data_IF_848316368743
#
_entry.id   IF_848316368743
#
_cell.length_a   1.000
_cell.length_b   1.000
_cell.length_c   1.000
_cell.angle_alpha   90.00
_cell.angle_beta   90.00
_cell.angle_gamma   90.00
#
_symmetry.space_group_name_H-M   'P 1'
#
loop_
_entity.id
_entity.type
_entity.pdbx_description
1 polymer ?
#
# COMPACT_ATOMS: atom_id res chain seq x y z
N UNK A 1 -14.37 -15.23 15.02
CA UNK A 1 -14.13 -14.00 14.63
C UNK A 1 -14.82 -13.18 16.44
N UNK A 2 -14.72 -11.74 16.66
CA UNK A 2 -15.10 -11.28 17.57
C UNK A 2 -16.80 -11.52 17.10
N UNK A 3 -17.52 -11.26 17.96
CA UNK A 3 -19.10 -11.28 18.15
C UNK A 3 -19.05 -9.59 17.57
N UNK A 4 -18.60 -8.70 17.85
CA UNK A 4 -18.54 -7.40 17.17
C UNK A 4 -18.68 -7.21 15.67
N UNK A 5 -17.24 -7.84 15.21
CA UNK A 5 -16.96 -7.66 13.75
C UNK A 5 -17.72 -8.82 13.17
N UNK A 6 -18.50 -9.98 13.31
CA UNK A 6 -19.00 -10.70 12.91
C UNK A 6 -20.64 -10.03 12.54
N UNK A 7 -21.11 -8.86 13.39
CA UNK A 7 -22.29 -8.32 13.16
C UNK A 7 -22.26 -7.29 12.19
N UNK A 8 -20.63 -6.72 11.75
CA UNK A 8 -20.94 -5.85 10.61
C UNK A 8 -20.89 -5.81 9.59
N UNK A 9 -20.23 -7.90 9.38
CA UNK A 9 -20.73 -8.08 7.87
C UNK A 9 -21.70 -9.24 7.79
N UNK A 10 -22.42 -8.95 6.26
CA UNK A 10 -23.44 -10.46 6.46
C UNK A 10 -22.98 -11.74 5.89
N UNK A 11 -21.47 -11.82 5.61
CA UNK A 11 -20.46 -12.67 5.49
C UNK A 11 -19.42 -12.23 5.97
N UNK A 12 -18.37 -13.41 6.99
CA UNK A 12 -17.35 -13.14 7.56
C UNK A 12 -16.67 -12.28 6.20
N UNK A 13 -15.69 -11.43 6.37
CA UNK A 13 -14.76 -10.96 6.19
C UNK A 13 -13.68 -11.40 5.84
N UNK A 14 -13.66 -12.44 4.55
CA UNK A 14 -12.67 -13.33 4.32
C UNK A 14 -11.46 -12.37 3.74
N UNK A 15 -10.09 -12.81 4.17
CA UNK A 15 -9.05 -11.70 3.84
C UNK A 15 -8.73 -12.45 1.66
N UNK A 16 -9.54 -11.87 1.17
CA UNK A 16 -8.50 -12.10 -0.42
C UNK A 16 -7.46 -12.17 -0.63
N UNK A 17 -7.12 -13.30 -0.76
CA UNK A 17 -5.71 -12.98 -1.08
C UNK A 17 -5.48 -12.31 -2.57
N UNK A 18 -6.03 -12.43 -3.66
CA UNK A 18 -6.63 -11.62 -4.79
C UNK A 18 -7.51 -11.25 -4.83
N UNK A 19 -7.75 -10.38 -5.08
CA UNK A 19 -9.13 -9.04 -5.96
C UNK A 19 -8.56 -8.99 -7.27
N UNK A 20 -9.24 -10.15 -8.07
CA UNK A 20 -8.99 -9.96 -9.28
C UNK A 20 -10.38 -9.83 -9.97
N UNK A 21 -10.58 -8.56 -11.16
CA UNK A 21 -11.26 -7.86 -11.75
C UNK A 21 -11.85 -8.63 -12.78
N UNK A 22 -12.38 -7.38 -13.50
CA UNK A 22 -12.89 -7.76 -15.06
C UNK A 22 -11.47 -7.98 -16.43
N UNK A 23 -11.41 -8.81 -16.95
CA UNK A 23 -9.82 -9.08 -17.93
C UNK A 23 -8.94 -9.29 -17.14
N UNK A 24 -8.53 -9.61 -15.92
CA UNK A 24 -7.79 -10.33 -15.46
C UNK A 24 -6.63 -9.34 -14.96
N UNK A 25 -7.50 -8.43 -14.62
CA UNK A 25 -7.03 -7.22 -14.13
C UNK A 25 -7.01 -7.39 -12.44
N UNK A 26 -5.75 -7.42 -11.62
CA UNK A 26 -4.93 -7.45 -10.49
C UNK A 26 -5.24 -6.40 -9.55
N UNK A 27 -6.01 -6.24 -8.96
CA UNK A 27 -6.14 -5.18 -7.48
C UNK A 27 -5.18 -5.03 -6.15
N UNK A 28 -4.68 -4.34 -5.52
CA UNK A 28 -3.77 -3.82 -5.00
C UNK A 28 -1.98 -3.86 -5.21
N UNK A 29 -2.03 -4.41 -6.33
CA UNK A 29 -0.44 -4.30 -6.59
C UNK A 29 0.53 -3.11 -6.49
N UNK A 30 1.06 -3.09 -5.45
CA UNK A 30 2.33 -2.00 -5.80
C UNK A 30 3.42 -1.81 -6.64
N UNK A 31 3.32 -0.75 -7.74
CA UNK A 31 3.71 -0.60 -8.66
C UNK A 31 5.26 0.44 -8.57
N UNK A 32 6.03 0.13 -8.27
CA UNK A 32 6.58 1.56 -8.80
C UNK A 32 7.99 1.30 -9.53
N UNK A 33 9.19 2.47 -9.42
CA UNK A 33 10.47 2.74 -10.60
C UNK A 33 11.44 2.51 -9.52
N UNK A 34 12.40 1.68 -10.26
CA UNK A 34 13.47 1.81 -9.85
C UNK A 34 14.77 2.81 -10.60
N UNK A 35 15.56 2.90 -10.80
CA UNK A 35 16.92 3.97 -11.01
C UNK A 35 16.32 5.75 -11.36
N UNK A 36 15.54 5.93 -10.39
CA UNK A 36 15.33 7.41 -10.36
C UNK A 36 16.14 8.43 -9.69
N UNK A 37 16.44 9.08 -10.37
CA UNK A 37 17.50 10.23 -10.19
C UNK A 37 17.41 10.18 -8.90
N UNK A 38 18.11 10.35 -7.38
CA UNK A 38 18.41 10.80 -6.11
C UNK A 38 17.61 12.49 -5.92
N UNK A 39 16.73 12.76 -4.89
CA UNK A 39 15.87 13.88 -4.99
C UNK A 39 14.91 14.34 -5.86
N UNK A 40 14.85 13.10 -6.89
CA UNK A 40 13.75 13.83 -7.65
C UNK A 40 12.36 13.16 -7.09
N UNK A 41 11.32 14.31 -7.22
CA UNK A 41 10.01 13.57 -6.38
C UNK A 41 10.12 13.15 -5.24
N UNK A 42 11.16 13.59 -4.30
CA UNK A 42 11.10 13.08 -2.82
C UNK A 42 10.67 13.69 -1.93
N UNK A 43 9.39 14.94 -2.58
CA UNK A 43 8.82 15.43 -1.29
C UNK A 43 7.30 14.95 -1.55
N UNK A 44 6.93 14.98 -0.62
CA UNK A 44 5.49 14.35 -0.30
C UNK A 44 4.46 15.37 -1.38
N UNK A 45 3.51 15.12 -1.78
CA UNK A 45 2.43 15.92 -2.44
C UNK A 45 0.97 15.27 -2.05
N UNK A 46 0.31 16.90 -1.67
CA UNK A 46 -1.18 16.26 -1.38
C UNK A 46 -1.23 16.09 -0.07
N UNK A 47 -2.53 15.65 0.53
CA UNK A 47 -3.15 15.13 1.87
C UNK A 47 -2.13 13.99 2.48
N UNK A 48 -1.79 13.95 3.59
CA UNK A 48 -1.28 12.64 4.68
C UNK A 48 -2.17 11.17 4.05
N UNK A 49 -1.93 9.99 4.00
CA UNK A 49 -2.40 9.39 3.62
C UNK A 49 -3.17 8.56 5.03
N UNK A 50 -4.33 8.05 4.37
CA UNK A 50 -4.79 7.52 6.02
C UNK A 50 -5.20 5.89 5.70
N UNK A 51 -4.46 5.49 7.16
CA UNK A 51 -4.60 4.18 7.27
C UNK A 51 -6.24 4.04 8.23
N UNK A 52 -7.07 3.09 7.57
CA UNK A 52 -8.30 3.37 7.88
C UNK A 52 -8.81 1.88 8.92
N UNK A 53 -9.20 1.73 10.50
CA UNK A 53 -9.83 0.48 10.86
C UNK A 53 -11.34 0.53 10.68
N UNK A 54 -11.49 0.35 9.59
CA UNK A 54 -13.48 0.35 9.76
C UNK A 54 -14.06 -0.71 9.51
N UNK A 55 -15.14 -1.29 9.91
CA UNK A 55 -15.60 -2.87 10.09
C UNK A 55 -14.21 -3.87 10.21
N UNK A 56 -13.45 -3.93 11.27
CA UNK A 56 -12.54 -4.92 11.76
C UNK A 56 -11.73 -4.56 10.29
N UNK A 57 -11.55 -4.18 9.36
CA UNK A 57 -10.92 -3.96 8.52
C UNK A 57 -9.51 -2.60 8.11
N UNK A 58 -8.68 -3.31 8.00
CA UNK A 58 -7.46 -1.87 7.56
C UNK A 58 -7.94 -1.62 6.01
N UNK A 59 -7.96 -0.28 5.65
CA UNK A 59 -8.62 0.38 4.16
C UNK A 59 -7.42 1.74 4.20
N UNK A 60 -6.38 1.51 3.15
CA UNK A 60 -6.59 0.69 2.37
C UNK A 60 -5.86 -0.80 2.67
N UNK A 61 -5.79 -1.61 1.49
CA UNK A 61 -5.12 -3.19 1.27
C UNK A 61 -3.10 -2.59 1.34
N UNK A 62 -3.72 -1.60 0.42
CA UNK A 62 -2.04 -1.49 -0.29
C UNK A 62 -1.93 -0.15 -0.33
N UNK A 63 -0.85 0.40 0.29
CA UNK A 63 -1.02 1.69 -0.21
C UNK A 63 0.20 2.20 -0.09
N UNK A 64 0.83 3.52 -0.06
CA UNK A 64 2.39 4.07 -0.64
C UNK A 64 2.74 5.22 0.11
N UNK A 65 3.82 5.44 0.74
CA UNK A 65 4.62 6.42 1.34
C UNK A 65 5.62 6.97 0.74
N UNK A 66 6.17 8.36 1.00
CA UNK A 66 7.38 8.85 0.44
C UNK A 66 8.33 8.22 2.21
N UNK A 67 9.61 8.08 2.10
CA UNK A 67 10.49 8.49 3.30
C UNK A 67 10.20 9.52 3.95
N UNK A 68 10.25 9.78 5.29
CA UNK A 68 9.87 10.67 5.98
C UNK A 68 8.26 11.19 5.92
N UNK A 69 7.33 10.70 5.11
CA UNK A 69 6.11 11.16 4.91
C UNK A 69 5.40 11.13 5.83
N UNK A 70 4.48 11.56 6.76
CA UNK A 70 3.69 11.39 7.85
C UNK A 70 2.24 10.48 7.13
N UNK A 71 1.98 9.70 8.08
CA UNK A 71 0.14 9.12 7.48
C UNK A 71 -0.08 8.80 8.79
N UNK A 72 -1.40 9.24 8.48
CA UNK A 72 -2.56 8.81 9.43
C UNK A 72 -3.16 7.76 10.01
N UNK A 73 -3.12 7.15 11.26
CA UNK A 73 -3.88 5.80 11.37
C UNK A 73 -5.13 5.63 12.26
N UNK A 74 -6.20 5.83 11.96
CA UNK A 74 -7.74 5.91 13.11
C UNK A 74 -8.22 5.19 12.81
N UNK A 75 -9.12 4.92 14.04
CA UNK A 75 -9.63 3.32 14.40
C UNK A 75 -10.78 4.08 14.58
N UNK A 76 -12.00 3.76 13.37
CA UNK A 76 -13.30 4.04 13.02
C UNK A 76 -14.37 2.89 13.70
N UNK A 77 -14.05 2.37 14.24
CA UNK A 77 -15.10 1.16 15.48
C UNK A 77 -14.70 1.97 16.73
N UNK A 78 -16.30 1.31 17.28
CA UNK A 78 -16.24 1.42 18.67
C UNK A 78 -16.07 0.02 19.58
N UNK A 79 -14.80 -0.20 18.67
CA UNK A 79 -13.44 -1.77 19.50
C UNK A 79 -12.27 -1.23 19.48
N UNK A 80 -11.71 -2.26 20.46
CA UNK A 80 -9.98 -2.33 20.34
C UNK A 80 -9.30 -2.83 19.13
N UNK A 81 -8.71 -2.07 18.70
CA UNK A 81 -7.94 -2.18 17.80
C UNK A 81 -6.24 -1.92 17.92
N UNK A 82 -5.77 -3.01 17.20
CA UNK A 82 -3.74 -2.32 17.68
C UNK A 82 -3.24 -2.87 16.06
N UNK A 83 -2.32 -1.36 16.05
CA UNK A 83 -1.30 -1.25 15.05
C UNK A 83 -0.37 -1.79 15.53
N UNK A 84 0.39 -2.50 14.46
CA UNK A 84 1.52 -3.34 14.67
C UNK A 84 2.36 -3.60 13.33
N UNK A 85 3.20 -2.74 13.40
CA UNK A 85 4.07 -2.68 11.97
C UNK A 85 5.27 -3.72 12.19
N UNK A 86 5.50 -5.05 11.38
CA UNK A 86 6.38 -5.69 11.46
C UNK A 86 7.56 -5.47 10.30
N UNK A 87 7.99 -4.40 10.29
CA UNK A 87 9.83 -4.12 9.04
C UNK A 87 10.63 -5.04 9.08
N UNK A 88 11.30 -4.71 7.58
CA UNK A 88 12.60 -5.86 7.88
C UNK A 88 13.42 -4.63 8.34
N UNK A 89 13.30 -3.48 7.57
CA UNK A 89 14.67 -2.31 7.46
C UNK A 89 14.25 -0.60 8.78
N UNK A 90 13.03 -0.92 8.68
CA UNK A 90 12.33 0.02 9.27
C UNK A 90 12.39 0.14 11.56
N UNK A 91 11.82 0.94 12.00
CA UNK A 91 12.04 0.06 13.46
C UNK A 91 10.25 -0.07 13.45
N UNK A 92 10.28 -1.19 14.28
CA UNK A 92 9.10 -1.87 14.45
C UNK A 92 8.31 -0.93 15.50
N UNK A 93 6.90 -0.74 15.46
CA UNK A 93 5.85 -0.33 16.32
C UNK A 93 4.58 -0.87 16.56
N UNK A 94 4.08 -1.18 17.76
CA UNK A 94 2.99 -1.42 18.53
C UNK A 94 1.92 -0.91 19.11
N UNK A 95 1.32 -0.46 19.08
CA UNK A 95 0.32 0.35 19.71
C UNK A 95 -0.98 0.01 19.41
N UNK A 96 -2.22 0.27 21.10
CA UNK A 96 -3.52 0.13 20.86
C UNK A 96 -3.86 1.58 20.36
N UNK A 97 -4.93 1.25 19.83
CA UNK A 97 -6.36 2.33 19.66
C UNK A 97 -7.68 1.89 20.15
N UNK A 98 -8.30 1.60 21.95
CA UNK A 98 -9.50 1.32 22.04
C UNK A 98 -10.31 2.01 21.69
N UNK A 99 -10.27 3.34 21.18
CA UNK A 99 -11.48 4.72 21.47
C UNK A 99 -11.92 4.95 19.71
N UNK A 100 -13.02 4.54 19.69
CA UNK A 100 -13.89 5.40 18.37
C UNK A 100 -13.12 6.96 17.82
N UNK A 101 -12.60 7.01 16.77
CA UNK A 101 -11.58 8.54 16.21
C UNK A 101 -10.45 8.30 16.69
N UNK A 102 -10.01 7.92 17.17
CA UNK A 102 -8.69 7.90 17.86
C UNK A 102 -7.56 7.98 16.65
N UNK A 103 -6.54 8.59 16.58
CA UNK A 103 -5.77 8.82 15.42
C UNK A 103 -4.36 8.78 16.10
N UNK A 104 -3.49 8.62 14.84
CA UNK A 104 -2.00 8.39 15.45
C UNK A 104 -1.35 9.21 14.25
N UNK A 105 -0.11 9.37 14.66
CA UNK A 105 0.46 9.60 13.16
C UNK A 105 2.11 8.80 13.64
N UNK A 106 2.59 8.10 12.09
CA UNK A 106 3.96 7.53 12.05
C UNK A 106 4.05 7.89 10.52
N UNK A 107 5.40 7.64 10.53
CA UNK A 107 6.37 7.72 9.55
C UNK A 107 7.25 6.82 9.61
N UNK A 108 8.47 6.06 8.13
CA UNK A 108 9.24 5.36 8.15
C UNK A 108 10.40 6.17 7.27
N UNK A 109 11.45 5.71 8.30
CA UNK A 109 12.85 6.44 7.81
C UNK A 109 13.46 5.88 6.50
N UNK A 110 13.05 4.68 6.51
CA UNK A 110 14.09 4.12 5.33
C UNK A 110 12.89 3.23 4.07
N UNK A 111 13.18 3.00 2.91
CA UNK A 111 12.86 2.64 2.13
C UNK A 111 12.65 1.00 2.34
N UNK A 112 11.85 0.62 2.23
CA UNK A 112 11.46 -0.69 1.97
C UNK A 112 9.66 -1.37 1.63
N UNK A 113 9.78 -1.99 0.39
CA UNK A 113 8.71 -2.35 -0.50
C UNK A 113 7.73 -3.74 0.36
N UNK A 114 6.29 -3.26 0.55
CA UNK A 114 5.21 -4.10 0.75
C UNK A 114 5.57 -4.47 2.51
N UNK A 115 5.98 -3.23 3.34
CA UNK A 115 6.06 -3.61 4.96
C UNK A 115 4.89 -3.84 5.50
N UNK A 116 4.71 -5.20 6.08
CA UNK A 116 3.08 -5.44 6.68
C UNK A 116 2.94 -4.56 7.86
N UNK A 117 1.87 -4.03 8.35
CA UNK A 117 1.05 -3.63 9.28
C UNK A 117 -0.25 -4.45 9.32
N UNK A 118 -0.21 -5.08 10.73
CA UNK A 118 -1.16 -5.64 10.86
C UNK A 118 -2.15 -5.38 12.30
N UNK A 119 -2.68 -6.22 12.74
CA UNK A 119 -3.88 -6.30 14.14
C UNK A 119 -3.53 -7.54 15.04
N UNK A 120 -3.12 -7.48 16.49
CA UNK A 120 -2.79 -8.48 16.76
C UNK A 120 -3.96 -9.54 17.35
N UNK A 121 -4.85 -8.33 17.33
CA UNK A 121 -6.30 -8.85 17.90
C UNK A 121 -7.27 -9.62 16.81
N UNK A 122 -6.86 -9.32 15.69
CA UNK A 122 -7.82 -9.61 14.95
C UNK A 122 -7.18 -10.32 13.57
N UNK A 123 -6.53 -11.20 13.51
CA UNK A 123 -5.50 -11.87 12.62
C UNK A 123 -5.89 -11.71 10.97
N UNK A 124 -6.92 -11.53 11.04
CA UNK A 124 -7.26 -11.44 9.21
C UNK A 124 -7.30 -9.84 9.10
N UNK A 125 -6.82 -8.79 9.83
CA UNK A 125 -6.91 -7.45 10.13
C UNK A 125 -5.04 -7.68 9.14
N UNK A 126 -4.65 -7.35 8.28
CA UNK A 126 -3.39 -7.00 7.30
C UNK A 126 -3.74 -5.84 6.20
N UNK A 127 -2.96 -4.75 6.19
CA UNK A 127 -2.32 -4.10 5.03
C UNK A 127 -0.79 -3.65 5.09
N UNK A 128 -0.40 -3.37 3.75
CA UNK A 128 0.87 -3.62 3.49
C UNK A 128 1.57 -2.06 2.80
N UNK A 129 2.75 -1.21 3.26
CA UNK A 129 2.98 0.23 2.63
C UNK A 129 4.21 -0.40 2.10
N UNK A 130 4.25 0.66 1.19
CA UNK A 130 5.94 0.59 0.23
C UNK A 130 5.71 2.28 0.60
N UNK A 131 6.89 2.29 1.23
CA UNK A 131 7.99 3.50 1.74
C UNK A 131 8.87 4.02 0.38
N UNK A 132 8.82 4.42 0.02
CA UNK A 132 10.07 5.00 -1.85
C UNK A 132 10.45 6.35 -1.48
N UNK A 133 11.54 6.73 -1.72
CA UNK A 133 12.55 7.61 -1.54
C UNK A 133 11.97 8.71 -2.58
N UNK A 134 10.89 8.43 -3.28
CA UNK A 134 10.40 9.09 -4.27
C UNK A 134 8.76 8.66 -5.19
N UNK A 135 7.66 9.78 -5.38
CA UNK A 135 6.46 9.61 -5.13
C UNK A 135 6.70 9.15 -6.60
N UNK A 136 7.32 8.58 -7.40
CA UNK A 136 6.80 7.69 -8.58
C UNK A 136 6.72 6.03 -8.29
N UNK A 137 5.00 6.36 -7.65
CA UNK A 137 4.83 4.48 -7.38
C UNK A 137 3.08 5.13 -7.59
N UNK A 138 2.37 4.10 -8.04
CA UNK A 138 0.89 3.89 -8.18
C UNK A 138 0.68 2.60 -7.12
N UNK A 139 -0.89 2.23 -6.84
CA UNK A 139 -1.43 1.21 -6.35
C UNK A 139 -2.66 0.87 -7.65
N UNK A 140 -2.53 -0.34 -8.02
CA UNK A 140 -3.77 -1.03 -9.23
C UNK A 140 -4.88 -1.37 -8.39
N UNK A 141 -5.85 -0.03 -9.45
CA UNK A 141 -7.28 -0.41 -9.52
C UNK A 141 -8.06 -1.70 -9.22
N UNK A 142 -9.34 -1.40 -9.34
CA UNK A 142 -9.84 -2.77 -9.26
C UNK A 142 -9.94 -3.82 -10.42
N UNK A 143 -9.45 -2.81 -11.63
CA UNK A 143 -9.50 -3.40 -13.30
C UNK A 143 -7.82 -3.63 -13.51
N UNK A 144 -7.32 -3.48 -12.58
CA UNK A 144 -5.18 -3.86 -12.43
C UNK A 144 -5.20 -2.81 -13.23
N UNK A 145 -5.71 -1.25 -13.35
CA UNK A 145 -5.07 -0.12 -13.63
C UNK A 145 -4.16 0.77 -12.70
N UNK A 146 -3.19 1.44 -13.52
CA UNK A 146 -2.66 2.39 -12.60
C UNK A 146 -2.05 3.35 -13.46
N UNK A 147 -1.55 4.72 -12.64
CA UNK A 147 -1.20 5.52 -13.27
C UNK A 147 0.17 6.40 -12.75
N UNK A 148 1.20 6.17 -12.64
CA UNK A 148 2.47 7.07 -11.90
C UNK A 148 2.40 8.70 -12.36
N UNK A 149 2.45 9.46 -11.12
CA UNK A 149 2.51 10.46 -11.03
C UNK A 149 3.91 11.15 -12.02
N UNK A 150 2.88 12.47 -12.76
CA UNK A 150 4.09 13.18 -13.53
C UNK A 150 5.16 13.46 -13.00
N UNK A 151 6.11 14.24 -13.98
CA UNK A 151 7.58 14.65 -13.44
C UNK A 151 8.42 13.99 -13.59
N UNK A 152 8.20 12.41 -14.05
CA UNK A 152 9.52 11.71 -14.04
C UNK A 152 10.32 12.22 -15.36
N UNK A 153 11.82 12.66 -15.46
CA UNK A 153 12.57 12.95 -16.49
C UNK A 153 12.29 11.61 -17.29
N UNK A 154 12.94 11.94 -18.60
CA UNK A 154 13.40 11.42 -19.44
C UNK A 154 14.33 10.65 -19.30
N UNK A 155 14.70 9.16 -19.73
CA UNK A 155 15.16 7.90 -19.65
C UNK A 155 15.20 6.81 -19.05
N UNK A 156 15.54 5.87 -18.63
CA UNK A 156 15.70 4.30 -18.82
C UNK A 156 15.46 4.48 -17.42
N UNK A 157 14.53 3.26 -17.39
CA UNK A 157 14.24 3.04 -15.38
C UNK A 157 13.39 1.51 -15.53
N UNK A 158 13.37 1.11 -14.62
CA UNK A 158 12.89 -0.30 -14.36
C UNK A 158 11.61 -0.47 -13.46
N UNK A 159 10.55 -0.35 -14.26
CA UNK A 159 9.06 -0.29 -13.69
C UNK A 159 9.00 -1.82 -12.77
N UNK A 160 8.27 -2.14 -11.52
CA UNK A 160 8.63 -3.22 -10.68
C UNK A 160 7.10 -3.09 -10.50
N UNK A 161 6.50 -4.55 -10.21
CA UNK A 161 5.18 -4.31 -9.77
C UNK A 161 5.50 -5.78 -8.61
N UNK A 162 4.71 -5.46 -7.40
CA UNK A 162 5.03 -6.44 -6.33
C UNK A 162 3.26 -6.38 -5.47
N UNK A 163 3.01 -7.62 -5.77
CA UNK A 163 1.81 -7.64 -4.83
C UNK A 163 2.04 -8.81 -3.88
N UNK A 164 1.09 -8.52 -2.37
CA UNK A 164 1.64 -9.71 -1.44
C UNK A 164 1.59 -10.81 -1.24
N UNK A 165 1.04 -11.61 -2.39
CA UNK A 165 0.45 -12.95 -2.73
C UNK A 165 1.17 -13.58 -4.17
N UNK A 166 1.19 -12.59 -5.35
CA UNK A 166 1.28 -13.38 -6.24
C UNK A 166 2.64 -12.90 -6.60
N UNK A 167 3.92 -12.28 -5.64
CA UNK A 167 5.44 -12.24 -5.80
C UNK A 167 5.26 -10.73 -6.94
N UNK A 168 6.03 -10.61 -7.51
CA UNK A 168 6.82 -9.51 -8.13
C UNK A 168 7.21 -9.86 -9.78
N UNK A 169 7.34 -8.36 -10.12
CA UNK A 169 7.84 -8.64 -11.61
C UNK A 169 8.46 -6.96 -12.09
N UNK A 170 9.37 -7.48 -12.85
CA UNK A 170 9.96 -6.29 -13.42
C UNK A 170 10.49 -6.08 -14.38
N UNK A 171 10.16 -4.84 -15.32
CA UNK A 171 10.28 -4.43 -16.95
C UNK A 171 11.42 -3.27 -16.79
N UNK A 172 12.13 -3.38 -18.04
CA UNK A 172 12.90 -2.24 -18.17
C UNK A 172 11.81 -1.33 -19.11
N UNK A 173 11.71 0.03 -19.09
CA UNK A 173 11.38 0.77 -19.72
C UNK A 173 11.92 2.07 -20.22
N UNK A 174 11.47 2.67 -21.17
CA UNK A 174 12.03 3.80 -21.63
C UNK A 174 11.44 5.42 -21.50
N UNK A 175 11.29 6.24 -20.38
CA UNK A 175 10.41 7.23 -20.95
C UNK A 175 11.41 8.22 -21.85
N UNK A 176 9.92 8.86 -22.62
CA UNK A 176 10.33 10.09 -23.45
C UNK A 176 9.62 11.23 -22.99
N UNK A 177 10.23 12.65 -23.50
CA UNK A 177 8.88 13.80 -23.63
C UNK A 177 7.72 13.39 -24.01
N UNK A 178 7.00 13.71 -23.40
CA UNK A 178 5.20 13.49 -23.95
C UNK A 178 4.49 12.66 -23.67
N UNK A 179 3.80 11.65 -24.67
CA UNK A 179 2.85 10.55 -24.29
C UNK A 179 3.68 9.37 -24.52
N UNK A 180 3.70 8.45 -23.14
CA UNK A 180 4.55 7.03 -23.39
C UNK A 180 3.73 5.96 -23.17
N UNK A 181 4.03 5.21 -23.97
CA UNK A 181 3.45 4.04 -24.24
C UNK A 181 2.73 2.91 -22.84
N UNK A 182 1.36 2.75 -23.66
CA UNK A 182 0.99 1.79 -21.78
C UNK A 182 1.97 0.22 -21.50
N UNK A 183 2.03 -0.13 -20.51
CA UNK A 183 3.14 -1.08 -19.95
C UNK A 183 1.72 -1.79 -19.28
N UNK A 184 1.97 -3.28 -19.61
CA UNK A 184 1.57 -4.21 -19.31
C UNK A 184 2.29 -5.45 -18.56
N UNK A 185 2.24 -5.67 -17.37
CA UNK A 185 2.75 -6.05 -16.05
C UNK A 185 2.09 -7.37 -15.88
N UNK A 186 2.48 -8.57 -16.17
CA UNK A 186 2.02 -10.08 -15.52
C UNK A 186 2.96 -10.22 -14.21
N UNK A 187 1.71 -10.50 -13.53
CA UNK A 187 2.07 -11.56 -12.29
C UNK A 187 1.74 -12.47 -12.17
N UNK A 188 2.60 -13.98 -12.03
CA UNK A 188 1.69 -15.31 -11.55
C UNK A 188 1.77 -15.49 -10.19
N UNK A 189 0.76 -16.76 -9.43
CA UNK A 189 0.88 -16.78 -8.29
C UNK A 189 2.05 -17.41 -8.31
N UNK A 190 2.21 -18.41 -7.00
CA UNK A 190 3.55 -18.89 -6.47
C UNK A 190 2.12 -20.07 -6.34
#
# INVERSE_FOLDING_TARGET
MDAFCGRLHINAPVEADYRVGEANGLADVFVYLQGVPEGTGATPEGEAPLLDQQGCLYTPKVFGVIVNQKFKIRNSDALLHNVHAVPKTNGEFNFAQPVKGQVNEKAFSKPEVLLRIKCDVHPWMNTFVGVMPHKFFAITDEKGHFRLPHGLPAGKYTIEAVHPKAGRVAQEITVTAGANQPVELTLSPK
#
